data_IF_188847651070
#
_entry.id   IF_188847651070
#
_cell.length_a   1.000
_cell.length_b   1.000
_cell.length_c   1.000
_cell.angle_alpha   90.00
_cell.angle_beta   90.00
_cell.angle_gamma   90.00
#
_symmetry.space_group_name_H-M   'P 1'
#
loop_
_entity.id
_entity.type
_entity.pdbx_description
1 polymer ?
#
# COMPACT_ATOMS: atom_id res chain seq x y z
N UNK A 1 -4.30 1.84 6.77
CA UNK A 1 -4.44 0.34 6.46
C UNK A 1 -3.16 -0.49 6.53
N UNK A 2 -2.80 -1.38 7.22
CA UNK A 2 -2.30 -2.43 7.32
C UNK A 2 -2.31 -3.46 6.60
N UNK A 3 -1.54 -4.14 5.44
CA UNK A 3 -1.33 -4.88 4.42
C UNK A 3 -0.13 -6.12 4.94
N UNK A 4 0.03 -7.04 5.09
CA UNK A 4 0.95 -7.91 5.53
C UNK A 4 1.29 -8.71 4.14
N UNK A 5 2.21 -8.67 3.61
CA UNK A 5 3.09 -9.08 2.73
C UNK A 5 3.99 -10.52 2.62
N UNK A 6 4.09 -10.78 4.38
CA UNK A 6 5.12 -11.84 4.36
C UNK A 6 6.57 -11.85 3.72
N UNK A 7 6.75 -10.59 3.65
CA UNK A 7 8.37 -10.66 3.34
C UNK A 7 8.55 -11.20 1.62
N UNK A 8 7.73 -11.40 1.01
CA UNK A 8 7.40 -11.40 -0.38
C UNK A 8 7.14 -10.29 -1.34
N UNK A 9 8.45 -10.46 -1.92
CA UNK A 9 8.38 -9.34 -2.67
C UNK A 9 7.43 -9.24 -4.24
N UNK A 10 7.19 -10.09 -4.46
CA UNK A 10 5.95 -10.40 -5.59
C UNK A 10 4.16 -9.81 -4.67
N UNK A 11 4.04 -10.38 -3.73
CA UNK A 11 2.65 -9.91 -3.42
C UNK A 11 2.56 -8.44 -3.04
N UNK A 12 4.12 -8.05 -2.42
CA UNK A 12 4.40 -6.46 -1.88
C UNK A 12 3.98 -5.28 -3.31
N UNK A 13 4.80 -6.07 -4.48
CA UNK A 13 4.18 -5.15 -5.41
C UNK A 13 2.98 -4.98 -6.03
N UNK A 14 2.12 -6.33 -6.05
CA UNK A 14 1.06 -6.72 -6.64
C UNK A 14 0.27 -5.66 -5.73
N UNK A 15 0.25 -5.91 -4.37
CA UNK A 15 -0.82 -4.92 -2.97
C UNK A 15 -0.39 -3.47 -3.54
N UNK A 16 0.88 -3.30 -3.70
CA UNK A 16 1.18 -1.66 -4.01
C UNK A 16 0.51 -1.41 -4.72
N UNK A 17 0.51 -2.01 -6.44
CA UNK A 17 -0.20 -1.59 -7.73
C UNK A 17 -1.60 -1.72 -7.21
N UNK A 18 -2.42 -2.96 -6.67
CA UNK A 18 -3.78 -2.27 -6.85
C UNK A 18 -4.09 -1.17 -5.73
N UNK A 19 -3.41 -1.04 -4.50
CA UNK A 19 -4.01 -0.05 -3.88
C UNK A 19 -3.59 1.20 -3.85
N UNK A 20 -2.39 1.38 -4.77
CA UNK A 20 -2.60 2.47 -5.56
C UNK A 20 -3.36 3.35 -6.65
N UNK A 21 -4.01 1.71 -7.54
CA UNK A 21 -4.84 2.56 -8.48
C UNK A 21 -6.14 2.87 -7.32
N UNK A 22 -6.29 2.50 -6.08
CA UNK A 22 -7.72 2.44 -5.34
C UNK A 22 -7.63 3.91 -4.66
N UNK A 23 -6.07 4.94 -4.88
CA UNK A 23 -6.13 6.19 -4.38
C UNK A 23 -5.60 5.66 -3.33
N UNK A 24 -4.75 4.75 -2.47
CA UNK A 24 -4.19 4.73 -1.35
C UNK A 24 -2.57 5.09 -1.70
N UNK A 25 -2.02 5.90 -0.75
CA UNK A 25 -0.42 5.90 -1.31
C UNK A 25 0.36 5.45 0.20
N UNK A 26 1.71 4.59 0.01
CA UNK A 26 2.57 3.89 0.77
C UNK A 26 2.81 5.03 1.62
N UNK A 27 2.51 4.52 2.91
CA UNK A 27 3.09 5.49 4.25
C UNK A 27 4.48 5.32 4.76
N UNK A 28 4.23 3.34 4.76
CA UNK A 28 5.25 2.82 5.82
C UNK A 28 5.30 1.69 5.07
N UNK A 29 6.58 1.60 5.13
CA UNK A 29 7.04 0.39 4.68
C UNK A 29 7.89 -0.58 5.27
N UNK A 30 7.15 -2.05 5.76
CA UNK A 30 8.47 -2.57 6.97
C UNK A 30 8.49 -4.02 6.06
N UNK A 31 9.61 -4.87 6.74
CA UNK A 31 10.03 -5.78 6.46
C UNK A 31 8.49 -7.22 5.90
N UNK A 32 7.64 -7.04 6.78
CA UNK A 32 6.70 -7.96 6.21
C UNK A 32 5.11 -7.72 6.04
N UNK A 33 5.04 -6.04 6.34
CA UNK A 33 4.12 -5.77 6.22
C UNK A 33 4.45 -4.14 5.38
N UNK A 34 3.46 -3.45 5.10
CA UNK A 34 3.13 -1.76 4.40
C UNK A 34 1.92 -1.34 5.63
N UNK A 35 1.77 -0.02 5.41
CA UNK A 35 0.74 0.56 5.88
C UNK A 35 0.26 1.82 5.03
N UNK A 36 -0.46 1.99 4.16
CA UNK A 36 -1.33 2.83 3.41
C UNK A 36 -2.11 3.71 4.03
N UNK A 37 -2.18 4.71 3.56
CA UNK A 37 -3.15 5.37 3.82
C UNK A 37 -4.08 6.17 2.90
N UNK A 38 -5.65 6.40 2.62
CA UNK A 38 -6.48 7.18 1.50
C UNK A 38 -5.76 8.29 1.39
N UNK A 39 -5.81 8.59 0.28
CA UNK A 39 -5.29 9.61 -0.34
C UNK A 39 -6.55 10.88 -0.80
N UNK A 40 -6.77 11.57 0.45
CA UNK A 40 -7.72 12.43 0.28
C UNK A 40 -7.97 14.01 -0.54
N UNK A 41 -6.82 14.05 -0.79
CA UNK A 41 -6.35 15.86 -1.44
C UNK A 41 -7.49 15.18 -2.76
N UNK A 42 -7.45 14.88 -3.53
CA UNK A 42 -7.88 15.17 -5.19
C UNK A 42 -8.86 15.64 -5.24
N UNK A 43 -9.45 16.45 -4.88
CA UNK A 43 -10.68 17.17 -4.57
C UNK A 43 -11.03 18.00 -5.86
N UNK A 44 -10.65 18.28 -6.07
CA UNK A 44 -11.02 18.49 -6.26
C UNK A 44 -10.70 18.56 -6.57
#
# INVERSE_FOLDING_TARGET
LTVEHGNITHYQKSINTLLTSKGFSLHRNNKWDDEYIMNHNQTK
#
